data_IF_479023346546
#
_entry.id   IF_479023346546
#
_cell.length_a   1.000
_cell.length_b   1.000
_cell.length_c   1.000
_cell.angle_alpha   90.00
_cell.angle_beta   90.00
_cell.angle_gamma   90.00
#
_symmetry.space_group_name_H-M   'P 1'
#
loop_
_entity.id
_entity.type
_entity.pdbx_description
1 polymer ?
#
# COMPACT_ATOMS: atom_id res chain seq x y z
N UNK A 1 -8.13 31.25 -19.86
CA UNK A 1 -9.29 30.72 -18.64
C UNK A 1 -8.57 29.27 -19.15
N UNK A 2 -7.32 28.54 -18.86
CA UNK A 2 -6.86 27.26 -18.83
C UNK A 2 -6.15 26.93 -17.52
N UNK A 3 -5.34 27.45 -17.10
CA UNK A 3 -4.67 27.16 -15.88
C UNK A 3 -5.18 26.66 -15.02
N UNK A 4 -6.31 27.66 -14.43
CA UNK A 4 -7.08 27.24 -12.92
C UNK A 4 -7.59 26.08 -12.92
N UNK A 5 -7.82 25.28 -13.83
CA UNK A 5 -8.08 23.50 -13.80
C UNK A 5 -7.78 22.53 -13.54
N UNK A 6 -6.01 22.88 -13.82
CA UNK A 6 -5.15 21.87 -13.67
C UNK A 6 -4.90 21.58 -11.70
N UNK A 7 -5.24 23.49 -11.11
CA UNK A 7 -4.54 23.54 -9.66
C UNK A 7 -5.27 22.79 -8.67
N UNK A 8 -6.91 22.84 -9.01
CA UNK A 8 -7.87 21.98 -8.30
C UNK A 8 -8.58 20.47 -8.79
N UNK A 9 -7.76 20.50 -9.82
CA UNK A 9 -7.38 18.58 -9.97
C UNK A 9 -6.44 18.25 -9.28
N UNK A 10 -5.47 18.81 -9.03
CA UNK A 10 -3.95 18.43 -8.42
C UNK A 10 -4.37 18.39 -6.81
N UNK A 11 -4.90 19.65 -6.38
CA UNK A 11 -4.74 19.79 -4.83
C UNK A 11 -6.26 18.85 -4.67
N UNK A 12 -7.06 18.41 -5.29
CA UNK A 12 -8.24 16.77 -4.98
C UNK A 12 -7.38 15.93 -5.22
N UNK A 13 -6.46 15.42 -6.12
CA UNK A 13 -5.36 14.10 -6.03
C UNK A 13 -4.63 14.16 -4.75
N UNK A 14 -4.29 15.24 -4.28
CA UNK A 14 -3.22 15.27 -3.31
C UNK A 14 -3.77 15.04 -1.99
N UNK A 15 -4.86 15.27 -1.83
CA UNK A 15 -5.83 15.41 -0.68
C UNK A 15 -6.09 14.22 -0.95
N UNK A 16 -6.84 13.31 -1.84
CA UNK A 16 -7.35 11.75 -2.24
C UNK A 16 -6.52 10.83 -1.57
N UNK A 17 -5.29 11.06 -2.33
CA UNK A 17 -4.00 10.06 -1.58
C UNK A 17 -3.78 9.88 -0.50
N UNK A 18 -3.89 11.43 0.44
CA UNK A 18 -3.69 11.53 2.42
C UNK A 18 -4.76 10.94 2.90
N UNK A 19 -6.03 11.42 1.89
CA UNK A 19 -7.24 10.72 3.17
C UNK A 19 -7.65 9.25 2.97
N UNK A 20 -6.79 8.02 2.31
CA UNK A 20 -7.02 6.87 2.06
C UNK A 20 -6.13 6.71 3.51
N UNK A 21 -4.19 6.98 3.24
CA UNK A 21 -3.43 6.65 4.17
C UNK A 21 -4.32 6.96 5.72
N UNK A 22 -4.94 8.37 5.62
CA UNK A 22 -5.61 8.87 7.01
C UNK A 22 -7.09 7.66 7.39
N UNK A 23 -7.51 7.29 6.21
CA UNK A 23 -8.47 6.24 6.81
C UNK A 23 -7.88 5.09 7.35
N UNK A 24 -7.28 4.44 6.72
CA UNK A 24 -6.52 3.28 6.88
C UNK A 24 -5.75 3.34 8.23
N UNK A 25 -5.29 4.49 8.35
CA UNK A 25 -4.56 4.32 10.03
C UNK A 25 -5.26 5.01 11.10
N UNK A 26 -6.39 5.25 10.82
CA UNK A 26 -8.02 5.48 11.72
C UNK A 26 -8.36 4.22 12.08
N UNK A 27 -8.57 3.02 10.83
CA UNK A 27 -9.20 2.06 11.14
C UNK A 27 -8.04 0.86 11.77
N UNK A 28 -6.37 1.14 11.78
CA UNK A 28 -5.87 0.64 12.56
C UNK A 28 -5.77 0.96 14.04
N UNK A 29 -5.89 2.12 14.11
CA UNK A 29 -6.28 2.89 15.67
C UNK A 29 -7.36 2.13 16.68
N UNK A 30 -8.71 1.89 15.86
CA UNK A 30 -9.81 1.73 16.32
C UNK A 30 -9.67 0.24 16.13
N UNK A 31 -8.57 -0.88 15.99
CA UNK A 31 -8.56 -1.92 15.74
C UNK A 31 -7.73 -2.22 17.16
N UNK A 32 -6.94 -1.04 17.58
CA UNK A 32 -5.94 -0.85 18.68
C UNK A 32 -4.56 -1.90 18.07
N UNK A 33 -4.15 -1.29 16.86
CA UNK A 33 -3.29 -2.30 16.24
C UNK A 33 -2.14 -1.51 16.21
N UNK A 34 -0.60 -1.80 16.87
CA UNK A 34 0.21 -0.50 17.30
C UNK A 34 1.20 -0.62 15.76
N UNK A 35 1.05 1.13 15.27
CA UNK A 35 1.50 1.53 13.75
C UNK A 35 2.38 2.41 14.15
N UNK A 36 3.45 2.72 13.18
CA UNK A 36 4.16 4.15 13.17
C UNK A 36 3.88 4.78 12.19
N UNK A 37 3.58 6.24 11.84
CA UNK A 37 3.76 6.74 10.55
C UNK A 37 4.88 7.34 10.48
N UNK A 38 5.26 6.66 8.99
CA UNK A 38 6.74 7.27 8.40
C UNK A 38 6.52 8.11 7.32
N UNK A 39 6.87 9.69 7.81
CA UNK A 39 6.86 10.83 6.82
C UNK A 39 7.91 10.33 5.95
N UNK A 40 7.63 9.94 4.57
CA UNK A 40 8.69 10.39 3.46
C UNK A 40 10.02 9.97 3.70
N UNK A 41 10.90 9.33 4.04
CA UNK A 41 12.53 8.78 4.18
C UNK A 41 12.30 7.16 3.62
N UNK A 42 11.26 6.42 3.53
CA UNK A 42 11.06 5.44 3.21
C UNK A 42 9.97 5.38 2.11
N UNK A 43 9.65 6.15 1.91
CA UNK A 43 8.31 6.03 1.25
C UNK A 43 7.11 4.79 1.09
N UNK A 44 7.29 4.13 2.80
CA UNK A 44 6.61 3.17 3.26
C UNK A 44 5.88 4.26 4.03
N UNK A 45 4.24 4.00 3.98
CA UNK A 45 3.10 4.73 4.70
C UNK A 45 3.03 4.86 6.12
N UNK A 46 3.56 2.98 6.40
CA UNK A 46 3.14 2.44 7.69
C UNK A 46 4.32 1.25 7.98
N UNK A 47 4.64 1.18 9.32
CA UNK A 47 5.26 0.17 10.32
C UNK A 47 4.95 0.04 11.39
N UNK A 48 4.81 -1.55 11.06
CA UNK A 48 4.19 -2.21 12.39
C UNK A 48 4.72 -2.91 13.00
N UNK A 49 5.22 -3.07 14.50
CA UNK A 49 4.38 -2.40 15.30
C UNK A 49 4.77 -0.94 15.41
N UNK A 50 6.70 -1.14 15.15
CA UNK A 50 7.20 0.45 15.18
C UNK A 50 8.90 0.33 14.34
N UNK A 51 9.23 1.68 13.29
CA UNK A 51 10.54 1.57 12.87
C UNK A 51 11.64 1.13 13.97
N UNK A 52 11.73 1.11 15.21
CA UNK A 52 12.74 0.27 16.10
C UNK A 52 12.65 -0.99 16.33
N UNK A 53 10.83 -1.32 16.33
CA UNK A 53 11.24 -2.83 16.19
C UNK A 53 11.53 -3.68 14.66
N UNK A 54 11.42 -2.71 13.57
CA UNK A 54 11.65 -3.34 12.18
C UNK A 54 13.34 -3.54 12.29
N UNK A 55 14.18 -2.70 12.62
CA UNK A 55 15.24 -2.74 13.02
C UNK A 55 16.00 -3.98 13.71
N UNK A 56 15.12 -4.04 14.83
CA UNK A 56 15.16 -5.24 15.62
C UNK A 56 14.93 -6.81 15.53
N UNK A 57 13.83 -6.61 14.52
CA UNK A 57 13.69 -7.90 14.00
C UNK A 57 12.38 -7.79 12.56
N UNK A 58 13.22 -7.93 11.30
CA UNK A 58 12.57 -7.58 10.13
C UNK A 58 11.83 -8.98 10.03
N UNK A 59 11.67 -9.88 10.66
CA UNK A 59 11.02 -11.40 10.25
C UNK A 59 9.40 -11.01 10.52
N UNK A 60 9.61 -10.20 12.19
CA UNK A 60 7.84 -10.35 12.70
C UNK A 60 7.59 -8.75 12.66
N UNK A 61 8.76 -7.89 11.96
CA UNK A 61 7.96 -6.40 11.50
C UNK A 61 6.91 -6.71 10.10
N UNK A 62 6.08 -5.58 9.83
CA UNK A 62 5.21 -5.69 9.22
C UNK A 62 5.37 -4.25 8.46
N UNK A 63 5.41 -4.13 7.27
CA UNK A 63 5.01 -2.85 6.28
C UNK A 63 4.45 -2.80 5.64
N UNK A 64 3.48 -1.70 5.58
CA UNK A 64 2.32 -1.45 4.94
C UNK A 64 2.28 -0.26 4.08
N UNK A 65 2.32 -0.22 2.98
CA UNK A 65 1.83 0.95 1.89
C UNK A 65 0.19 1.35 1.89
N UNK A 66 -0.17 2.29 1.41
CA UNK A 66 -1.53 2.31 1.00
C UNK A 66 -1.42 3.09 0.13
N UNK A 67 -2.02 2.76 -1.06
CA UNK A 67 -2.09 3.71 -2.57
C UNK A 67 -3.82 3.04 -2.85
N UNK A 68 -4.49 4.10 -3.02
CA UNK A 68 -5.72 4.41 -3.41
C UNK A 68 -5.79 3.80 -5.06
N UNK A 69 -5.08 3.94 -5.77
CA UNK A 69 -5.17 3.12 -7.32
C UNK A 69 -3.58 3.15 -7.45
N UNK A 70 -3.84 1.93 -8.24
CA UNK A 70 -2.54 1.32 -8.98
C UNK A 70 -2.53 2.13 -10.17
N UNK A 71 -1.38 2.95 -10.35
CA UNK A 71 -1.39 3.81 -11.76
C UNK A 71 0.55 3.52 -12.07
N UNK A 72 1.31 3.87 -13.20
CA UNK A 72 2.28 3.88 -13.94
C UNK A 72 3.52 3.67 -12.66
N UNK A 73 2.91 4.64 -11.41
CA UNK A 73 4.20 4.77 -10.29
C UNK A 73 3.85 3.29 -9.41
N UNK A 74 3.10 2.26 -9.49
CA UNK A 74 3.32 1.03 -8.78
C UNK A 74 4.06 0.58 -8.57
N UNK A 75 5.27 0.85 -9.50
CA UNK A 75 6.60 0.15 -9.77
C UNK A 75 7.82 0.42 -8.94
N UNK A 76 7.79 2.07 -8.47
CA UNK A 76 8.78 2.38 -7.92
C UNK A 76 8.43 2.07 -6.75
N UNK A 77 7.07 1.87 -6.11
CA UNK A 77 6.95 1.63 -4.52
C UNK A 77 7.13 0.10 -4.58
N UNK A 78 6.92 -0.40 -5.61
CA UNK A 78 6.93 -2.34 -5.03
C UNK A 78 8.50 -2.08 -5.26
N UNK A 79 9.53 -1.68 -6.27
CA UNK A 79 10.96 -1.60 -5.73
C UNK A 79 11.83 -1.29 -4.30
N UNK A 80 11.30 0.21 -4.57
CA UNK A 80 11.63 0.48 -2.95
C UNK A 80 11.14 -0.58 -1.36
N UNK A 81 9.56 -0.95 -1.60
CA UNK A 81 9.55 -1.99 -0.52
C UNK A 81 10.48 -3.19 -0.88
N UNK A 82 10.40 -3.54 -1.53
CA UNK A 82 11.54 -4.37 -1.65
C UNK A 82 12.99 -4.47 -1.43
N UNK A 83 13.85 -3.23 -1.80
CA UNK A 83 14.74 -2.79 -1.02
C UNK A 83 14.60 -2.77 0.57
N UNK A 84 13.69 -2.62 1.58
CA UNK A 84 13.69 -2.50 2.36
C UNK A 84 13.93 -4.10 3.71
N UNK A 85 13.85 -4.94 2.51
CA UNK A 85 14.20 -6.10 2.71
C UNK A 85 13.79 -6.89 4.01
N UNK A 86 12.25 -6.50 4.14
CA UNK A 86 11.66 -6.88 5.46
C UNK A 86 10.80 -8.45 4.48
N UNK A 87 10.54 -9.18 5.40
CA UNK A 87 9.71 -10.66 4.46
C UNK A 87 8.31 -10.15 4.03
N UNK A 88 7.67 -9.33 5.55
CA UNK A 88 6.34 -8.96 5.15
C UNK A 88 5.93 -7.92 5.00
N UNK A 89 5.62 -7.44 3.46
CA UNK A 89 5.27 -6.74 3.23
C UNK A 89 3.90 -6.45 2.00
N UNK A 90 3.17 -5.55 2.95
CA UNK A 90 1.79 -5.37 2.58
C UNK A 90 1.58 -4.39 1.19
N UNK A 91 0.96 -4.03 0.40
CA UNK A 91 0.57 -3.05 -0.84
C UNK A 91 -0.92 -3.23 -0.90
N UNK A 92 -1.16 -2.33 0.09
CA UNK A 92 -2.94 -2.08 0.56
C UNK A 92 -3.50 -1.38 -0.98
N UNK A 93 -4.60 -1.74 -1.57
CA UNK A 93 -4.93 -1.24 -2.75
C UNK A 93 -6.67 -1.05 -3.12
N UNK A 94 -7.64 0.33 -2.65
CA UNK A 94 -8.42 0.43 -3.27
C UNK A 94 -8.98 0.19 -4.67
N UNK A 95 -8.58 -0.19 -5.64
CA UNK A 95 -8.56 -0.03 -6.71
C UNK A 95 -9.13 -1.26 -7.44
N UNK A 96 -10.08 -1.31 -8.00
CA UNK A 96 -10.65 -2.44 -8.19
C UNK A 96 -10.45 -2.91 -9.88
N UNK A 97 -9.59 -2.41 -10.68
CA UNK A 97 -8.96 -3.05 -11.83
C UNK A 97 -7.96 -2.96 -11.63
N UNK A 98 -7.18 -4.10 -10.67
CA UNK A 98 -6.31 -4.84 -10.55
C UNK A 98 -6.20 -5.59 -11.48
N UNK A 99 -4.85 -6.08 -12.46
CA UNK A 99 -4.70 -7.24 -13.49
C UNK A 99 -3.71 -8.35 -13.35
N UNK A 100 -3.98 -9.16 -14.06
CA UNK A 100 -2.75 -10.37 -13.76
C UNK A 100 -1.55 -9.49 -13.67
N UNK A 101 -1.20 -9.12 -14.53
CA UNK A 101 0.17 -8.21 -14.81
C UNK A 101 0.55 -7.64 -13.12
N UNK A 102 -0.59 -7.14 -12.97
CA UNK A 102 -0.18 -6.52 -11.02
C UNK A 102 0.00 -7.42 -10.73
N UNK A 103 -0.29 -8.75 -10.43
CA UNK A 103 -0.58 -9.72 -9.40
C UNK A 103 0.96 -10.63 -9.52
N UNK A 104 1.31 -10.89 -10.89
CA UNK A 104 2.66 -11.55 -11.58
C UNK A 104 3.95 -10.56 -10.95
N UNK A 105 3.58 -9.25 -11.04
CA UNK A 105 5.04 -8.34 -10.89
C UNK A 105 4.65 -8.22 -9.04
N UNK A 106 3.72 -8.09 -8.75
CA UNK A 106 3.81 -7.26 -7.31
C UNK A 106 3.70 -9.04 -6.34
N UNK A 107 3.31 -9.73 -6.89
CA UNK A 107 3.17 -11.15 -5.80
C UNK A 107 4.08 -11.99 -6.33
N UNK A 108 4.32 -11.90 -6.75
CA UNK A 108 5.57 -13.09 -7.42
C UNK A 108 6.58 -12.70 -7.93
N UNK A 109 7.67 -11.50 -8.44
CA UNK A 109 8.60 -10.86 -8.89
C UNK A 109 9.19 -10.31 -7.43
N UNK A 110 8.29 -9.61 -7.12
CA UNK A 110 8.76 -8.57 -5.55
C UNK A 110 8.13 -9.46 -3.86
N UNK A 111 7.88 -10.86 -3.85
CA UNK A 111 7.11 -11.10 -2.69
C UNK A 111 6.05 -10.15 -1.76
N UNK A 112 5.63 -9.36 -2.23
CA UNK A 112 4.64 -8.20 -2.09
C UNK A 112 3.40 -8.76 -1.77
N UNK A 113 2.54 -9.11 -0.76
CA UNK A 113 1.13 -9.62 -0.11
C UNK A 113 0.09 -8.48 -0.93
N UNK A 114 -0.88 -8.52 -1.94
CA UNK A 114 -1.45 -7.17 -2.50
C UNK A 114 -2.59 -7.41 -1.76
N UNK A 115 -3.25 -6.49 -1.21
CA UNK A 115 -4.69 -6.34 -0.02
C UNK A 115 -5.31 -5.62 -1.17
N UNK A 116 -6.82 -6.51 -1.55
CA UNK A 116 -7.23 -5.98 -2.17
C UNK A 116 -8.73 -5.79 -1.22
N UNK A 117 -10.06 -5.20 -1.82
CA UNK A 117 -11.31 -5.37 -1.43
C UNK A 117 -11.85 -6.98 -1.62
N UNK A 118 -12.26 -7.51 -0.55
CA UNK A 118 -12.95 -8.72 -0.18
C UNK A 118 -13.50 -9.16 -1.96
N UNK A 119 -14.73 -8.15 -2.41
CA UNK A 119 -15.16 -8.44 -4.10
C UNK A 119 -14.33 -8.75 -5.19
N UNK A 120 -12.76 -7.76 -4.95
CA UNK A 120 -12.31 -8.19 -5.98
C UNK A 120 -11.69 -9.24 -6.22
N UNK A 121 -11.34 -9.60 -5.19
CA UNK A 121 -10.32 -11.01 -4.19
C UNK A 121 -11.64 -12.31 -5.26
N UNK A 122 -13.06 -12.20 -4.66
CA UNK A 122 -13.28 -13.33 -4.73
C UNK A 122 -14.11 -12.80 -6.00
N UNK A 123 -14.45 -12.05 -7.18
CA UNK A 123 -14.51 -12.12 -8.50
C UNK A 123 -13.55 -12.51 -9.37
N UNK A 124 -12.26 -11.79 -9.48
CA UNK A 124 -11.23 -11.93 -9.90
C UNK A 124 -10.17 -13.20 -9.75
N UNK A 125 -9.64 -13.02 -8.29
CA UNK A 125 -8.64 -13.59 -7.57
C UNK A 125 -8.58 -14.82 -6.50
N UNK A 126 -9.73 -15.23 -6.84
CA UNK A 126 -9.97 -16.39 -5.53
C UNK A 126 -8.74 -17.53 -5.51
N UNK A 127 -7.91 -17.88 -6.08
CA UNK A 127 -6.93 -18.54 -5.44
C UNK A 127 -5.59 -18.50 -5.35
N UNK A 128 -5.46 -17.21 -5.85
CA UNK A 128 -3.84 -16.21 -5.69
C UNK A 128 -3.87 -16.39 -4.04
N UNK A 129 -2.83 -16.99 -3.18
CA UNK A 129 -2.75 -16.59 -1.70
C UNK A 129 -2.20 -15.05 -1.53
N UNK A 130 -1.29 -14.70 -2.01
CA UNK A 130 -0.64 -13.50 -2.13
C UNK A 130 -1.45 -12.46 -2.34
N UNK A 131 -3.03 -12.07 -2.68
CA UNK A 131 -3.57 -11.33 -2.64
C UNK A 131 -4.87 -12.07 -1.33
N UNK A 132 -4.75 -10.86 -0.63
CA UNK A 132 -5.59 -10.55 0.32
C UNK A 132 -7.16 -9.88 0.36
N UNK A 133 -8.06 -10.75 0.31
CA UNK A 133 -9.56 -9.67 0.35
C UNK A 133 -10.20 -9.45 1.49
#
# INVERSE_FOLDING_TARGET
MVFACKFISQSRKQRGGKHFELQFARMLALMDVPFERVDQKYRVDFILPSSEFLKRNKTRAVIASAKRTLRERWREVVEELFNTRAPNIYLITADTDVTDNHIMSICRQYNIHLVVWDKVKEERFPVEDMVLG
#
